data_IF_634795759110
#
_entry.id   IF_634795759110
#
_cell.length_a   1.000
_cell.length_b   1.000
_cell.length_c   1.000
_cell.angle_alpha   90.00
_cell.angle_beta   90.00
_cell.angle_gamma   90.00
#
_symmetry.space_group_name_H-M   'P 1'
#
loop_
_entity.id
_entity.type
_entity.pdbx_description
1 polymer ?
#
# COMPACT_ATOMS: atom_id res chain seq x y z
N UNK A 1 -28.62 11.60 -8.92
CA UNK A 1 -28.14 10.54 -10.26
C UNK A 1 -28.91 9.13 -9.12
N UNK A 2 -29.79 8.06 -9.56
CA UNK A 2 -30.01 7.22 -9.55
C UNK A 2 -28.95 5.87 -9.10
N UNK A 3 -28.80 4.98 -8.50
CA UNK A 3 -28.16 3.94 -7.91
C UNK A 3 -27.63 3.20 -9.36
N UNK A 4 -28.15 2.92 -9.97
CA UNK A 4 -27.81 2.04 -11.39
C UNK A 4 -26.74 3.12 -11.90
N UNK A 5 -26.68 4.88 -12.54
CA UNK A 5 -26.09 5.22 -12.86
C UNK A 5 -24.93 5.85 -12.07
N UNK A 6 -24.86 5.96 -11.02
CA UNK A 6 -23.67 6.05 -10.00
C UNK A 6 -22.82 4.28 -10.48
N UNK A 7 -23.30 3.36 -10.71
CA UNK A 7 -22.56 2.25 -10.49
C UNK A 7 -22.05 2.06 -12.04
N UNK A 8 -22.67 2.51 -12.91
CA UNK A 8 -22.13 2.60 -14.37
C UNK A 8 -20.95 3.66 -14.26
N UNK A 9 -21.22 4.68 -13.70
CA UNK A 9 -20.53 5.68 -13.78
C UNK A 9 -18.61 4.91 -13.17
N UNK A 10 -19.09 4.09 -12.13
CA UNK A 10 -17.78 3.69 -11.08
C UNK A 10 -17.24 3.40 -12.10
N UNK A 11 -18.01 1.72 -12.75
CA UNK A 11 -17.32 1.24 -13.74
C UNK A 11 -16.91 1.46 -14.85
N UNK A 12 -17.74 2.70 -15.62
CA UNK A 12 -16.35 3.44 -16.91
C UNK A 12 -14.74 3.68 -16.13
N UNK A 13 -15.08 4.60 -14.69
CA UNK A 13 -13.86 4.99 -14.13
C UNK A 13 -13.18 3.56 -13.47
N UNK A 14 -13.27 2.70 -13.42
CA UNK A 14 -12.69 1.64 -13.26
C UNK A 14 -12.20 0.99 -14.61
N UNK A 15 -13.12 1.23 -15.59
CA UNK A 15 -12.19 0.63 -17.14
C UNK A 15 -11.52 1.44 -18.00
N UNK A 16 -11.48 2.91 -17.26
CA UNK A 16 -10.25 4.03 -17.81
C UNK A 16 -9.09 4.04 -17.26
N UNK A 17 -9.63 3.68 -15.66
CA UNK A 17 -8.14 3.17 -14.47
C UNK A 17 -7.17 2.20 -15.29
N UNK A 18 -8.23 1.14 -15.65
CA UNK A 18 -7.55 -0.40 -16.46
C UNK A 18 -6.83 0.09 -17.54
N UNK A 19 -7.34 0.52 -18.44
CA UNK A 19 -6.86 1.02 -19.47
C UNK A 19 -6.08 1.61 -19.52
N UNK A 20 -5.99 2.85 -18.79
CA UNK A 20 -4.63 4.01 -19.00
C UNK A 20 -3.69 3.11 -18.40
N UNK A 21 -3.64 2.42 -17.13
CA UNK A 21 -2.56 1.34 -16.69
C UNK A 21 -2.14 0.32 -17.35
N UNK A 22 -3.05 -0.41 -18.67
CA UNK A 22 -2.06 -1.06 -19.30
C UNK A 22 -1.84 -0.72 -20.85
N UNK A 23 -2.06 0.42 -20.79
CA UNK A 23 -1.51 1.25 -22.28
C UNK A 23 0.16 1.34 -22.13
N UNK A 24 0.36 0.81 -23.02
CA UNK A 24 1.89 0.18 -23.45
C UNK A 24 3.24 -0.13 -22.11
N UNK A 25 2.35 -1.16 -21.87
CA UNK A 25 2.83 -1.91 -20.15
C UNK A 25 4.00 -2.57 -20.90
N UNK A 26 4.22 -3.05 -21.52
CA UNK A 26 5.66 -3.66 -21.95
C UNK A 26 6.60 -2.34 -22.94
N UNK A 27 6.44 -1.49 -23.38
CA UNK A 27 7.31 -0.42 -24.12
C UNK A 27 8.25 0.17 -23.71
N UNK A 28 8.12 -0.08 -22.12
CA UNK A 28 9.85 0.43 -21.58
C UNK A 28 10.58 -0.78 -20.73
N UNK A 29 11.75 -0.85 -21.58
CA UNK A 29 12.85 -1.61 -21.05
C UNK A 29 12.77 -1.71 -19.39
N UNK A 30 13.01 -2.75 -18.70
CA UNK A 30 13.20 -2.96 -16.95
C UNK A 30 13.93 -1.92 -16.58
N UNK A 31 13.96 -1.14 -15.91
CA UNK A 31 14.61 0.00 -15.09
C UNK A 31 15.30 -0.46 -13.95
N UNK A 32 16.52 -0.30 -13.38
CA UNK A 32 17.61 -0.42 -12.36
C UNK A 32 17.07 -1.30 -11.35
N UNK A 33 15.68 -0.83 -10.57
CA UNK A 33 14.92 -1.33 -9.59
C UNK A 33 13.97 -2.11 -9.80
N UNK A 34 13.84 -2.07 -11.05
CA UNK A 34 12.47 -3.26 -11.52
C UNK A 34 13.09 -4.82 -11.90
N UNK A 35 14.44 -4.67 -12.61
CA UNK A 35 15.47 -5.55 -12.55
C UNK A 35 15.38 -6.12 -11.23
N UNK A 36 16.25 -5.45 -10.99
CA UNK A 36 16.68 -5.64 -9.31
C UNK A 36 15.49 -6.83 -8.71
N UNK A 37 14.16 -5.87 -8.65
CA UNK A 37 13.36 -6.98 -8.33
C UNK A 37 12.79 -8.06 -8.97
N UNK A 38 12.90 -7.98 -10.27
CA UNK A 38 12.85 -8.90 -11.18
C UNK A 38 13.15 -10.66 -10.66
N UNK A 39 15.05 -10.05 -10.64
CA UNK A 39 15.49 -11.32 -10.40
C UNK A 39 16.25 -11.46 -8.87
N UNK A 40 15.48 -10.81 -8.00
CA UNK A 40 15.38 -10.73 -6.74
C UNK A 40 14.16 -12.02 -6.52
N UNK A 41 13.07 -11.76 -6.96
CA UNK A 41 11.83 -12.55 -6.58
C UNK A 41 11.79 -13.87 -7.62
N UNK A 42 13.14 -14.00 -8.65
CA UNK A 42 13.58 -15.37 -9.15
C UNK A 42 13.72 -16.58 -8.34
N UNK A 43 14.35 -16.01 -6.63
CA UNK A 43 15.05 -16.77 -5.70
C UNK A 43 13.86 -17.54 -5.32
N UNK A 44 13.96 -18.35 -4.26
CA UNK A 44 13.44 -19.40 -3.60
C UNK A 44 12.84 -18.26 -2.54
N UNK A 45 11.68 -18.38 -1.75
CA UNK A 45 10.79 -18.19 -0.27
C UNK A 45 11.72 -18.05 0.36
N UNK A 46 12.59 -19.04 0.58
CA UNK A 46 13.59 -18.52 2.08
C UNK A 46 14.99 -17.86 1.34
N UNK A 47 15.53 -17.92 0.40
CA UNK A 47 16.38 -17.15 -0.53
C UNK A 47 15.97 -15.83 -0.18
N UNK A 48 15.10 -15.40 -0.51
CA UNK A 48 14.23 -13.62 -0.74
C UNK A 48 14.48 -13.12 0.80
N UNK A 49 13.84 -14.10 1.78
CA UNK A 49 13.74 -13.61 3.24
C UNK A 49 15.62 -13.38 3.90
N UNK A 50 16.28 -14.22 3.06
CA UNK A 50 17.57 -14.08 3.28
C UNK A 50 18.64 -13.22 2.54
N UNK A 51 18.13 -13.10 1.41
CA UNK A 51 18.74 -12.19 0.84
C UNK A 51 18.38 -10.92 1.31
N UNK A 52 16.88 -10.60 1.25
CA UNK A 52 16.73 -9.24 2.13
C UNK A 52 17.73 -8.86 2.95
N UNK A 53 17.77 -10.06 4.40
CA UNK A 53 18.92 -9.43 5.58
C UNK A 53 20.05 -9.89 4.86
N UNK A 54 20.68 -10.10 4.22
CA UNK A 54 21.88 -9.84 4.19
C UNK A 54 22.22 -9.02 3.12
N UNK A 55 21.42 -8.38 2.69
CA UNK A 55 21.60 -7.15 1.92
C UNK A 55 21.35 -6.05 2.36
N UNK A 56 20.84 -6.01 3.23
CA UNK A 56 19.84 -4.86 4.06
C UNK A 56 18.67 -4.25 3.09
N UNK A 57 18.27 -4.91 2.79
CA UNK A 57 17.44 -4.22 1.47
C UNK A 57 16.54 -3.55 2.36
N UNK A 58 16.21 -2.44 2.12
CA UNK A 58 15.48 -1.38 2.21
C UNK A 58 13.97 -1.50 2.09
N UNK A 59 13.39 -2.46 1.55
CA UNK A 59 12.29 -3.15 1.23
C UNK A 59 11.53 -4.09 2.01
N UNK A 60 10.54 -4.31 2.82
CA UNK A 60 10.31 -5.60 3.08
C UNK A 60 9.82 -6.97 2.14
N UNK A 61 9.76 -8.17 2.51
CA UNK A 61 9.98 -9.20 1.58
C UNK A 61 8.37 -9.41 0.76
N UNK A 62 6.89 -8.59 1.61
CA UNK A 62 6.06 -9.12 0.69
C UNK A 62 5.59 -9.11 -0.84
N UNK A 63 6.28 -7.83 -1.18
CA UNK A 63 6.28 -7.28 -2.55
C UNK A 63 6.64 -8.57 -3.14
N UNK A 64 8.10 -9.20 -2.99
CA UNK A 64 9.03 -9.65 -3.70
C UNK A 64 8.35 -11.46 -3.79
N UNK A 65 7.80 -11.38 -2.54
CA UNK A 65 7.32 -12.51 -2.28
C UNK A 65 5.61 -13.38 -3.49
N UNK A 66 5.39 -11.98 -3.31
CA UNK A 66 4.11 -12.23 -4.19
C UNK A 66 3.80 -12.12 -5.46
N UNK A 67 5.29 -11.37 -5.95
CA UNK A 67 5.78 -11.16 -7.33
C UNK A 67 6.44 -12.41 -7.99
N UNK A 68 6.62 -13.51 -6.77
CA UNK A 68 7.61 -14.54 -6.72
C UNK A 68 6.41 -15.79 -7.47
N UNK A 69 5.14 -16.07 -6.42
CA UNK A 69 4.20 -16.32 -6.92
C UNK A 69 3.52 -16.09 -7.89
N UNK A 70 3.43 -14.69 -8.55
CA UNK A 70 2.49 -14.17 -9.55
C UNK A 70 3.89 -14.87 -11.17
N UNK A 71 4.77 -14.66 -11.05
CA UNK A 71 5.77 -15.08 -12.27
C UNK A 71 5.78 -16.45 -12.15
N UNK A 72 5.89 -17.35 -11.33
CA UNK A 72 5.63 -18.91 -11.51
C UNK A 72 3.99 -19.03 -11.93
N UNK A 73 3.39 -18.57 -11.83
CA UNK A 73 2.04 -18.49 -12.55
C UNK A 73 1.66 -18.19 -13.86
N UNK A 74 1.89 -16.74 -14.00
CA UNK A 74 1.55 -15.75 -15.20
C UNK A 74 2.85 -15.82 -16.08
N UNK A 75 4.09 -16.32 -15.96
CA UNK A 75 5.32 -16.74 -16.68
C UNK A 75 5.91 -15.12 -16.57
N UNK A 76 7.09 -15.40 -17.14
CA UNK A 76 8.55 -14.28 -17.66
C UNK A 76 8.09 -13.16 -18.19
N UNK A 77 7.64 -12.10 -18.44
CA UNK A 77 8.22 -11.45 -19.30
C UNK A 77 7.21 -10.03 -18.67
N UNK A 78 8.12 -9.02 -19.65
CA UNK A 78 8.02 -7.31 -18.88
C UNK A 78 6.65 -6.74 -18.59
N UNK A 79 5.64 -7.46 -19.48
CA UNK A 79 4.29 -7.38 -19.14
C UNK A 79 3.58 -7.97 -18.12
N UNK A 80 4.20 -9.46 -17.98
CA UNK A 80 3.70 -10.13 -17.00
C UNK A 80 4.02 -9.87 -15.11
N UNK A 81 5.29 -9.38 -15.59
CA UNK A 81 5.95 -8.92 -14.25
C UNK A 81 4.98 -7.36 -13.58
N UNK A 82 4.74 -6.84 -14.49
CA UNK A 82 4.03 -5.14 -14.32
C UNK A 82 2.59 -5.28 -13.88
N UNK A 83 2.14 -6.23 -14.72
CA UNK A 83 0.87 -6.32 -14.41
C UNK A 83 0.00 -6.56 -13.50
N UNK A 84 1.18 -7.35 -12.25
CA UNK A 84 0.76 -7.45 -10.62
C UNK A 84 0.67 -5.76 -10.19
N UNK A 85 1.62 -4.96 -10.66
CA UNK A 85 1.35 -3.67 -10.36
C UNK A 85 -0.08 -3.02 -10.82
N UNK A 86 -0.54 -3.12 -12.14
CA UNK A 86 -1.61 -2.82 -12.86
C UNK A 86 -2.82 -3.13 -11.70
N UNK A 87 -3.07 -4.63 -11.16
CA UNK A 87 -4.22 -4.93 -10.37
C UNK A 87 -3.97 -4.34 -9.28
N UNK A 88 -2.71 -4.30 -8.56
CA UNK A 88 -2.98 -3.64 -7.32
C UNK A 88 -3.80 -2.45 -7.59
N UNK A 89 -3.28 -1.38 -8.10
CA UNK A 89 -3.45 0.34 -8.97
C UNK A 89 -5.00 0.25 -9.19
N UNK A 90 -5.80 -0.65 -9.74
CA UNK A 90 -6.89 -0.77 -9.91
C UNK A 90 -7.57 -0.78 -9.10
N UNK A 91 -7.38 -2.19 -8.36
CA UNK A 91 -7.94 -2.38 -6.99
C UNK A 91 -7.76 -0.99 -5.70
N UNK A 92 -7.09 -0.80 -5.87
CA UNK A 92 -6.67 0.80 -5.53
C UNK A 92 -7.60 2.03 -5.47
N UNK A 93 -8.11 2.15 -6.72
CA UNK A 93 -9.01 2.92 -7.47
C UNK A 93 -10.34 2.63 -7.14
N UNK A 94 -11.02 1.19 -7.13
CA UNK A 94 -11.96 0.49 -6.57
C UNK A 94 -11.90 0.46 -5.09
N UNK A 95 -11.25 0.58 -4.17
CA UNK A 95 -11.18 0.51 -2.73
C UNK A 95 -11.51 2.16 -2.39
N UNK A 96 -10.80 2.68 -3.01
CA UNK A 96 -11.22 4.10 -3.08
C UNK A 96 -12.56 4.49 -2.78
N UNK A 97 -13.14 4.13 -3.60
CA UNK A 97 -14.67 4.36 -4.16
C UNK A 97 -15.69 3.37 -2.64
N UNK A 98 -14.88 2.67 -2.46
CA UNK A 98 -15.55 1.72 -1.05
C UNK A 98 -15.41 2.62 0.12
N UNK A 99 -14.13 3.03 0.50
CA UNK A 99 -13.62 4.31 1.30
C UNK A 99 -14.66 5.39 1.23
N UNK A 100 -15.33 6.08 -0.12
CA UNK A 100 -15.59 7.23 0.22
C UNK A 100 -17.19 7.11 0.37
N UNK A 101 -17.83 5.08 -0.10
CA UNK A 101 -18.92 5.49 0.59
C UNK A 101 -19.26 5.13 2.37
N UNK A 102 -18.13 4.05 2.72
CA UNK A 102 -18.36 4.27 4.06
C UNK A 102 -17.64 5.37 5.08
N UNK A 103 -17.55 6.65 4.32
CA UNK A 103 -17.09 7.58 4.61
C UNK A 103 -18.41 8.63 4.60
N UNK A 104 -19.56 8.02 4.43
CA UNK A 104 -20.58 8.76 3.60
C UNK A 104 -20.61 10.30 2.82
N UNK A 105 -19.54 10.20 2.13
CA UNK A 105 -19.40 11.36 1.16
C UNK A 105 -20.48 10.98 0.26
N UNK A 106 -20.85 12.50 -0.31
CA UNK A 106 -21.46 12.69 -1.50
C UNK A 106 -21.24 12.09 -2.70
N UNK A 107 -22.44 10.98 -3.11
CA UNK A 107 -21.66 10.50 -4.58
C UNK A 107 -21.15 10.90 -5.15
N UNK A 108 -21.14 12.44 -5.68
CA UNK A 108 -20.38 12.76 -6.96
C UNK A 108 -18.94 13.02 -6.14
N UNK A 109 -18.65 13.28 -4.99
CA UNK A 109 -17.47 13.80 -4.58
C UNK A 109 -16.76 12.24 -4.40
N UNK A 110 -17.30 11.32 -4.04
CA UNK A 110 -17.17 9.63 -4.40
C UNK A 110 -16.38 9.40 -5.78
N UNK A 111 -17.72 9.86 -6.64
CA UNK A 111 -17.11 9.60 -8.04
C UNK A 111 -15.78 10.17 -8.53
N UNK A 112 -15.64 11.97 -8.03
CA UNK A 112 -14.80 12.48 -8.17
C UNK A 112 -13.05 12.38 -7.37
N UNK A 113 -13.33 12.14 -5.96
CA UNK A 113 -12.16 11.13 -5.92
C UNK A 113 -12.04 10.13 -6.56
N UNK A 114 -12.50 8.73 -6.58
CA UNK A 114 -11.98 7.90 -7.52
C UNK A 114 -11.64 8.22 -9.19
N UNK A 115 -11.90 8.95 -9.76
CA UNK A 115 -11.73 9.41 -10.87
C UNK A 115 -10.40 10.47 -11.08
N UNK A 116 -10.10 11.13 -9.78
CA UNK A 116 -8.94 11.94 -9.83
C UNK A 116 -7.61 10.44 -9.56
N UNK A 117 -7.72 9.55 -8.18
CA UNK A 117 -6.76 8.83 -8.42
C UNK A 117 -6.52 8.07 -9.52
N UNK A 118 -8.02 7.91 -10.23
CA UNK A 118 -7.95 6.27 -11.67
C UNK A 118 -7.02 7.50 -12.96
N UNK A 119 -6.80 8.90 -13.17
CA UNK A 119 -6.15 10.07 -13.61
C UNK A 119 -4.93 10.50 -13.27
N UNK A 120 -4.52 10.07 -11.90
CA UNK A 120 -3.30 11.02 -11.31
C UNK A 120 -1.82 10.13 -12.15
N UNK A 121 -1.06 10.95 -12.77
CA UNK A 121 -0.01 10.38 -12.89
C UNK A 121 0.97 9.68 -12.85
N UNK A 122 0.74 9.92 -11.42
CA UNK A 122 1.83 9.60 -10.34
C UNK A 122 0.97 8.00 -10.02
N UNK A 123 0.29 7.54 -9.88
CA UNK A 123 -0.49 6.30 -9.47
C UNK A 123 -0.36 5.57 -11.35
N UNK A 124 -0.24 6.08 -12.23
CA UNK A 124 -0.22 5.28 -13.52
C UNK A 124 1.12 5.41 -12.96
N UNK A 125 1.61 6.04 -13.41
CA UNK A 125 3.20 5.71 -13.79
C UNK A 125 3.87 4.53 -12.50
N UNK A 126 3.11 4.40 -11.26
CA UNK A 126 3.60 3.65 -10.58
C UNK A 126 2.59 2.32 -10.71
N UNK A 127 1.65 2.41 -11.55
CA UNK A 127 1.08 0.91 -12.13
C UNK A 127 1.55 0.21 -13.24
N UNK A 128 2.38 0.84 -13.22
CA UNK A 128 3.46 0.49 -14.71
C UNK A 128 4.64 0.09 -14.91
N UNK A 129 5.45 1.03 -13.16
CA UNK A 129 6.44 0.15 -12.77
C UNK A 129 6.51 -1.20 -11.74
N UNK A 130 7.38 -2.47 -11.31
CA UNK A 130 6.76 -3.39 -11.46
C UNK A 130 7.70 -3.46 -10.10
N UNK A 131 7.19 -2.81 -8.81
CA UNK A 131 7.59 -1.96 -7.58
C UNK A 131 6.12 -2.37 -6.67
N UNK A 132 6.28 -2.29 -4.67
CA UNK A 132 5.55 -2.40 -4.23
C UNK A 132 4.69 -0.94 -4.21
N UNK A 133 4.61 0.24 -4.56
CA UNK A 133 4.25 1.38 -4.31
C UNK A 133 2.54 0.94 -4.67
N UNK A 134 2.23 0.68 -5.84
CA UNK A 134 0.82 0.50 -6.03
C UNK A 134 0.18 -0.66 -5.14
N UNK A 135 0.99 -1.65 -4.77
CA UNK A 135 0.37 -2.25 -3.75
C UNK A 135 0.46 -1.89 -2.32
N UNK A 136 0.95 -0.66 -1.88
CA UNK A 136 1.35 -0.41 -0.59
C UNK A 136 0.05 0.87 -1.02
N UNK A 137 -0.31 1.53 -1.74
CA UNK A 137 -1.27 2.32 -1.93
C UNK A 137 -2.69 1.69 -2.16
N UNK A 138 -2.70 0.19 -2.37
CA UNK A 138 -4.42 -0.69 -2.36
C UNK A 138 -4.18 -0.91 -0.83
N UNK A 139 -2.96 -1.62 -0.13
CA UNK A 139 -3.48 -1.77 1.21
C UNK A 139 -3.65 -1.05 1.91
N UNK A 140 -3.16 -0.20 2.19
CA UNK A 140 -3.42 1.35 3.01
C UNK A 140 -4.66 1.61 2.75
N UNK A 141 -5.20 1.82 1.97
CA UNK A 141 -6.56 2.46 1.43
C UNK A 141 -7.41 1.38 1.65
N UNK A 142 -6.87 -0.20 1.53
CA UNK A 142 -8.19 -0.99 2.29
C UNK A 142 -8.44 -1.09 4.07
N UNK A 143 -7.12 -0.93 4.38
CA UNK A 143 -6.71 -1.15 5.82
C UNK A 143 -7.53 0.15 6.31
N UNK A 144 -7.58 1.36 5.59
CA UNK A 144 -8.47 2.65 6.23
C UNK A 144 -9.86 2.24 5.80
N UNK A 145 -10.22 1.79 5.07
CA UNK A 145 -11.50 0.94 4.74
C UNK A 145 -11.91 0.31 5.75
N UNK A 146 -11.04 -0.78 6.26
CA UNK A 146 -11.59 -1.29 7.09
C UNK A 146 -11.37 -1.03 8.73
N UNK A 147 -10.91 -0.04 8.96
CA UNK A 147 -10.87 0.89 10.26
C UNK A 147 -12.28 1.91 9.76
N UNK A 148 -12.40 2.06 8.43
CA UNK A 148 -14.04 2.89 8.84
C UNK A 148 -15.47 1.99 8.67
N UNK A 149 -14.91 0.97 8.13
CA UNK A 149 -16.26 -0.25 8.30
C UNK A 149 -16.30 -0.85 9.54
N UNK A 150 -15.18 -0.76 10.43
CA UNK A 150 -15.36 -1.14 11.58
C UNK A 150 -16.23 -0.06 12.38
N UNK A 151 -15.09 1.18 12.33
CA UNK A 151 -15.94 2.14 13.33
C UNK A 151 -17.51 2.61 13.06
N UNK A 152 -17.67 2.12 11.82
CA UNK A 152 -19.42 2.42 12.08
C UNK A 152 -19.94 1.27 12.07
N UNK A 153 -19.39 -0.33 12.06
CA UNK A 153 -20.35 -1.71 12.40
C UNK A 153 -19.94 -1.74 13.52
N UNK A 154 -18.75 -2.31 14.10
CA UNK A 154 -18.48 -2.64 15.61
C UNK A 154 -18.90 -4.05 15.03
N UNK A 155 -18.07 -4.79 13.25
CA UNK A 155 -18.69 -6.44 13.23
C UNK A 155 -16.67 -7.03 13.36
N UNK A 156 -16.93 -7.81 13.91
CA UNK A 156 -15.45 -8.70 13.94
C UNK A 156 -14.63 -8.82 12.42
N UNK A 157 -15.60 -8.90 11.72
CA UNK A 157 -14.51 -9.52 10.11
C UNK A 157 -13.98 -7.71 9.59
N UNK A 158 -14.49 -6.57 9.97
CA UNK A 158 -13.55 -5.44 9.60
C UNK A 158 -12.75 -5.41 10.75
N UNK A 159 -12.74 -5.50 11.79
CA UNK A 159 -11.51 -5.35 12.73
C UNK A 159 -10.12 -6.82 12.19
N UNK A 160 -10.70 -8.17 12.03
CA UNK A 160 -9.71 -9.14 11.22
C UNK A 160 -9.06 -8.53 10.22
N UNK A 161 -10.08 -8.30 9.28
CA UNK A 161 -9.09 -7.52 7.95
C UNK A 161 -8.31 -6.11 8.21
N UNK A 162 -8.65 -5.38 9.21
CA UNK A 162 -7.79 -4.65 9.31
C UNK A 162 -6.44 -4.92 9.76
N UNK A 163 -6.61 -5.94 10.93
CA UNK A 163 -5.18 -6.61 11.20
C UNK A 163 -4.37 -7.20 10.19
N UNK A 164 -5.24 -8.12 9.41
CA UNK A 164 -4.13 -8.45 8.28
C UNK A 164 -4.06 -7.92 7.22
N UNK A 165 -4.75 -6.79 6.81
CA UNK A 165 -4.22 -6.12 5.43
C UNK A 165 -3.19 -5.01 6.01
N UNK A 166 -3.09 -4.53 7.31
CA UNK A 166 -2.59 -3.46 7.79
C UNK A 166 -1.12 -4.20 8.03
N UNK A 167 -0.79 -5.80 7.98
CA UNK A 167 0.39 -6.50 8.79
C UNK A 167 0.68 -6.99 7.34
N UNK A 168 -0.05 -6.99 6.12
CA UNK A 168 0.43 -6.87 4.68
C UNK A 168 1.04 -5.67 4.66
N UNK A 169 0.40 -4.63 4.15
CA UNK A 169 0.66 -3.25 3.86
C UNK A 169 2.03 -3.08 4.91
N UNK A 170 2.29 -3.32 5.82
CA UNK A 170 3.74 -2.96 6.30
C UNK A 170 4.75 -4.21 5.72
N UNK A 171 4.57 -5.40 5.48
CA UNK A 171 5.50 -6.52 4.66
C UNK A 171 5.42 -6.11 3.36
N UNK A 172 4.96 -5.24 2.77
CA UNK A 172 4.48 -4.55 1.56
C UNK A 172 5.51 -3.34 1.76
N UNK A 173 5.59 -2.55 2.49
CA UNK A 173 6.30 -1.49 2.17
C UNK A 173 6.60 -0.53 4.08
N UNK A 174 7.32 -0.39 4.41
CA UNK A 174 7.80 -0.25 6.34
C UNK A 174 7.10 1.31 6.29
N UNK A 175 6.86 2.41 5.11
CA UNK A 175 6.28 3.29 4.95
C UNK A 175 4.43 3.57 5.36
N UNK A 176 4.42 2.47 5.17
CA UNK A 176 2.56 2.26 5.55
C UNK A 176 2.36 2.27 6.82
N UNK A 177 3.86 2.31 7.95
CA UNK A 177 3.63 2.99 9.36
C UNK A 177 2.83 4.06 9.19
N UNK A 178 3.49 5.27 8.56
CA UNK A 178 2.49 6.49 8.58
C UNK A 178 1.11 6.53 8.23
N UNK A 179 0.83 5.82 7.41
CA UNK A 179 -0.70 5.88 7.48
C UNK A 179 -1.39 5.01 8.71
N UNK A 180 -0.92 4.40 9.60
CA UNK A 180 -1.02 3.19 10.74
C UNK A 180 -1.37 4.58 11.71
N UNK A 181 0.05 5.59 11.78
CA UNK A 181 -0.26 6.72 12.51
C UNK A 181 -1.36 7.75 12.50
N UNK A 182 -1.13 7.66 11.42
CA UNK A 182 -2.93 8.49 10.61
C UNK A 182 -3.86 8.35 11.07
N UNK A 183 -4.12 6.79 10.92
CA UNK A 183 -5.48 6.34 11.29
C UNK A 183 -5.45 6.32 13.50
N UNK A 184 -4.48 6.25 13.81
CA UNK A 184 -4.54 6.36 14.89
C UNK A 184 -4.46 7.39 15.70
N UNK A 185 -4.24 8.21 14.85
CA UNK A 185 -4.34 9.81 15.50
C UNK A 185 -5.79 10.35 14.93
N UNK A 186 -6.40 9.65 13.96
CA UNK A 186 -7.92 9.70 13.57
C UNK A 186 -8.97 8.99 15.01
N UNK A 187 -8.67 8.18 15.28
CA UNK A 187 -9.55 7.38 15.76
C UNK A 187 -9.16 8.22 17.45
N UNK A 188 -8.17 8.33 17.83
CA UNK A 188 -8.17 9.08 18.96
C UNK A 188 -8.96 10.52 19.20
N UNK A 189 -8.45 11.23 17.82
CA UNK A 189 -9.11 12.67 17.63
C UNK A 189 -10.98 12.43 17.92
N UNK A 190 -11.25 11.54 17.33
CA UNK A 190 -13.07 11.00 17.42
C UNK A 190 -13.49 10.88 18.73
N UNK A 191 -12.46 10.04 19.60
CA UNK A 191 -12.72 9.86 21.06
C UNK A 191 -12.71 10.94 21.85
N UNK A 192 -11.73 12.13 21.45
CA UNK A 192 -11.94 13.34 22.47
C UNK A 192 -12.68 14.40 22.03
N UNK A 193 -12.85 14.78 20.52
CA UNK A 193 -14.05 15.40 19.96
C UNK A 193 -15.33 14.84 20.00
N UNK A 194 -15.78 13.04 20.33
CA UNK A 194 -17.08 13.02 20.48
C UNK A 194 -17.02 11.64 21.33
N UNK A 195 -17.82 11.75 22.60
CA UNK A 195 -17.54 11.03 23.45
C UNK A 195 -18.45 9.50 23.52
N UNK A 196 -19.00 9.97 21.94
CA UNK A 196 -19.42 8.19 21.74
C UNK A 196 -18.90 7.11 21.17
N UNK A 197 -17.31 7.57 20.85
CA UNK A 197 -16.22 6.97 19.93
C UNK A 197 -15.33 6.12 21.22
N UNK A 198 -15.53 6.64 22.43
CA UNK A 198 -14.79 6.96 23.68
C UNK A 198 -14.44 4.85 23.89
N UNK A 199 -15.48 4.14 23.86
CA UNK A 199 -15.76 2.66 23.51
C UNK A 199 -15.08 2.06 22.73
N UNK A 200 -14.49 2.52 21.85
CA UNK A 200 -13.88 2.00 20.26
C UNK A 200 -12.20 2.34 21.09
N UNK A 201 -11.75 2.61 21.79
CA UNK A 201 -10.56 2.72 22.09
C UNK A 201 -10.03 1.21 22.64
N UNK A 202 -10.29 0.98 23.94
CA UNK A 202 -9.59 -0.31 23.72
C UNK A 202 -9.52 -1.27 23.11
N UNK A 203 -10.83 -1.50 21.89
CA UNK A 203 -11.10 -2.68 21.20
C UNK A 203 -9.62 -1.76 20.21
N UNK A 204 -9.72 -1.02 19.42
CA UNK A 204 -8.72 -0.30 18.62
C UNK A 204 -7.47 -0.60 19.15
N UNK A 205 -7.29 -0.13 20.81
CA UNK A 205 -5.95 -0.43 21.56
C UNK A 205 -5.43 -2.04 20.96
N UNK A 206 -6.34 -3.01 21.45
CA UNK A 206 -6.14 -4.29 21.07
C UNK A 206 -5.74 -4.54 19.45
N UNK A 207 -6.36 -4.01 18.43
CA UNK A 207 -6.06 -4.29 17.26
C UNK A 207 -4.87 -3.81 17.03
N UNK A 208 -4.22 -2.79 17.62
CA UNK A 208 -2.64 -2.32 17.32
C UNK A 208 -1.84 -2.73 17.99
N UNK A 209 -2.36 -3.55 19.17
CA UNK A 209 -1.01 -4.63 19.88
C UNK A 209 -1.33 -5.72 19.10
N UNK A 210 -2.11 -6.25 18.73
CA UNK A 210 -1.97 -7.42 17.47
C UNK A 210 -1.62 -7.29 16.32
N UNK A 211 -1.72 -6.12 15.32
CA UNK A 211 -0.61 -5.74 14.75
C UNK A 211 0.92 -5.79 15.21
N UNK A 212 1.22 -5.03 16.30
CA UNK A 212 2.57 -4.48 16.82
C UNK A 212 2.95 -5.96 17.20
N UNK A 213 1.85 -6.89 17.52
CA UNK A 213 2.65 -7.96 18.05
C UNK A 213 2.77 -9.46 17.06
N UNK A 214 2.55 -9.11 16.15
CA UNK A 214 2.38 -10.27 15.08
C UNK A 214 3.34 -9.51 13.77
N UNK A 215 3.85 -8.18 14.17
CA UNK A 215 4.67 -7.57 13.42
C UNK A 215 6.54 -7.87 13.66
N UNK A 216 5.81 -7.64 15.60
CA UNK A 216 7.54 -7.80 16.02
C UNK A 216 8.62 -8.95 15.79
N UNK A 217 8.26 -10.11 15.54
CA UNK A 217 9.35 -10.98 15.29
C UNK A 217 10.02 -10.44 13.52
N UNK A 218 9.24 -9.61 12.91
CA UNK A 218 9.91 -8.99 11.82
C UNK A 218 11.03 -8.10 11.95
N UNK A 219 10.31 -7.48 12.80
CA UNK A 219 10.85 -6.08 13.42
C UNK A 219 12.37 -6.42 13.80
N UNK A 220 12.55 -7.37 14.69
CA UNK A 220 14.07 -7.39 15.42
C UNK A 220 14.59 -8.33 14.47
N UNK A 221 14.32 -8.98 13.30
CA UNK A 221 15.19 -9.26 12.69
C UNK A 221 15.91 -8.46 11.37
N UNK A 222 14.71 -7.37 11.00
CA UNK A 222 14.57 -6.41 10.50
C UNK A 222 15.68 -5.24 11.22
N UNK A 223 16.01 -5.46 12.15
CA UNK A 223 16.25 -4.18 13.21
C UNK A 223 17.91 -3.69 12.52
N UNK A 224 18.82 -4.17 12.01
CA UNK A 224 19.81 -3.81 11.36
C UNK A 224 19.53 -3.45 9.94
N UNK A 225 18.72 -3.67 9.21
CA UNK A 225 18.44 -3.15 7.91
C UNK A 225 17.86 -1.26 8.19
N UNK A 226 16.46 -1.55 9.46
CA UNK A 226 16.36 0.09 10.14
C UNK A 226 17.08 0.76 10.51
N UNK A 227 18.27 0.76 11.03
CA UNK A 227 18.82 1.36 11.80
C UNK A 227 20.12 1.78 11.09
N UNK A 228 20.71 0.56 10.16
CA UNK A 228 21.69 0.98 9.76
C UNK A 228 22.24 1.39 8.21
N UNK A 229 20.62 1.60 7.70
CA UNK A 229 20.77 1.93 6.00
C UNK A 229 21.29 3.19 5.85
N UNK A 230 22.28 3.63 5.55
CA UNK A 230 23.39 4.98 5.25
C UNK A 230 23.32 4.92 3.80
N UNK A 231 21.89 4.48 3.10
CA UNK A 231 22.03 4.83 1.49
C UNK A 231 23.40 3.96 0.58
N UNK A 232 23.12 4.67 -0.63
CA UNK A 232 24.17 4.06 -2.02
C UNK A 232 25.47 4.70 -1.63
N UNK A 233 25.97 5.35 -0.75
CA UNK A 233 27.07 5.76 -0.27
C UNK A 233 27.49 7.42 -0.41
N UNK A 234 26.32 7.80 -1.60
CA UNK A 234 26.89 9.15 -2.65
C UNK A 234 25.55 9.63 -2.02
N UNK A 235 24.15 9.47 -1.47
CA UNK A 235 23.33 10.32 -0.34
C UNK A 235 23.52 11.24 0.70
N UNK A 236 24.17 12.48 0.64
CA UNK A 236 24.34 13.27 2.29
C UNK A 236 23.65 12.53 3.20
N UNK A 237 23.93 12.25 4.45
CA UNK A 237 22.97 12.01 5.41
C UNK A 237 22.21 13.17 5.59
N UNK A 238 21.16 13.38 6.43
CA UNK A 238 19.96 13.97 6.59
C UNK A 238 20.55 15.51 6.63
N UNK A 239 21.45 15.94 7.39
CA UNK A 239 21.95 17.03 8.12
C UNK A 239 22.72 17.68 6.61
N UNK A 240 23.69 16.91 6.00
CA UNK A 240 24.09 17.48 4.89
C UNK A 240 23.17 17.89 3.75
N UNK A 241 22.37 16.78 3.55
CA UNK A 241 20.95 17.16 2.94
C UNK A 241 20.35 18.25 2.98
N UNK A 242 20.15 18.74 4.12
CA UNK A 242 19.67 19.85 4.66
C UNK A 242 20.73 21.03 4.26
N UNK A 243 21.83 21.21 4.31
CA UNK A 243 22.71 22.18 4.30
C UNK A 243 22.67 22.47 2.72
N UNK A 244 22.68 21.14 1.38
CA UNK A 244 22.72 21.18 0.30
C UNK A 244 21.74 22.18 -0.16
N UNK A 245 20.53 21.56 0.81
CA UNK A 245 19.11 22.26 -0.04
C UNK A 245 19.25 23.98 -0.08
N UNK A 246 19.62 24.32 1.36
CA UNK A 246 19.64 25.51 2.16
C UNK A 246 20.97 26.29 1.58
N UNK A 247 21.94 25.80 0.62
CA UNK A 247 22.86 26.36 -0.40
C UNK A 247 23.96 26.77 0.58
N UNK A 248 23.87 26.33 1.61
CA UNK A 248 24.69 26.36 2.80
C UNK A 248 26.36 24.96 2.67
#
# INVERSE_FOLDING_TARGET
MTTRSTRAALLAVLLLAFGLRVFLLDYQELRGDEAFGYFFSLRTPRDIVGATLALQEPHPVGSYLLQHGWLAAAGHSEYALRFLSVWWSVLAVALLAGLARALRLAPMSGLLATLLLALAPYAIWHAQDARMYSMSLALTTASTLCMAGWLARRRWPWAAGYVLVTLLALHVHYFAAFVVVAQYLFVMGQAILDRRYRWSLLPWLGMQAAVALLYLPWLFVAAETLTGYGGNGTSPGAWRALQQALGA
#
